data_IF_831686166725
#
_entry.id   IF_831686166725
#
_cell.length_a   1.000
_cell.length_b   1.000
_cell.length_c   1.000
_cell.angle_alpha   90.00
_cell.angle_beta   90.00
_cell.angle_gamma   90.00
#
_symmetry.space_group_name_H-M   'P 1'
#
loop_
_entity.id
_entity.type
_entity.pdbx_description
1 polymer ?
#
# COMPACT_ATOMS: atom_id res chain seq x y z
N UNK A 1 -17.18 -10.20 15.14
CA UNK A 1 -16.24 -9.32 15.42
C UNK A 1 -15.20 -9.60 14.39
N UNK A 2 -14.46 -8.71 13.52
CA UNK A 2 -13.31 -9.18 12.83
C UNK A 2 -12.02 -9.33 13.74
N UNK A 3 -11.72 -10.72 13.51
CA UNK A 3 -10.20 -10.98 14.34
C UNK A 3 -9.32 -10.22 14.31
N UNK A 4 -8.96 -9.21 13.36
CA UNK A 4 -8.35 -7.80 14.28
C UNK A 4 -8.41 -7.21 15.15
N UNK A 5 -9.54 -7.37 15.69
CA UNK A 5 -10.03 -6.63 17.33
C UNK A 5 -9.62 -7.17 18.14
N UNK A 6 -9.67 -8.55 17.72
CA UNK A 6 -9.53 -10.07 19.03
C UNK A 6 -7.79 -10.54 18.96
N UNK A 7 -6.76 -9.88 17.83
CA UNK A 7 -5.76 -10.46 17.58
C UNK A 7 -5.10 -9.38 17.07
N UNK A 8 -4.84 -7.93 17.59
CA UNK A 8 -4.04 -7.42 16.24
C UNK A 8 -2.81 -7.67 15.94
N UNK A 9 -1.85 -8.56 16.54
CA UNK A 9 -0.44 -9.09 16.29
C UNK A 9 -0.79 -10.19 15.14
N UNK A 10 -2.18 -10.99 14.65
CA UNK A 10 -2.12 -12.05 13.49
C UNK A 10 -2.33 -11.37 12.48
N UNK A 11 -3.23 -9.91 12.59
CA UNK A 11 -3.03 -9.48 11.52
C UNK A 11 -1.70 -8.79 10.82
N UNK A 12 -0.28 -8.81 11.16
CA UNK A 12 0.44 -8.76 11.00
C UNK A 12 1.44 -9.39 9.94
N UNK A 13 0.62 -10.66 10.23
CA UNK A 13 1.01 -11.81 9.07
C UNK A 13 0.35 -11.62 7.44
N UNK A 14 -0.47 -10.52 7.77
CA UNK A 14 -0.44 -10.36 6.21
C UNK A 14 0.56 -9.82 5.00
N UNK A 15 0.20 -9.72 4.00
CA UNK A 15 0.90 -9.14 2.87
C UNK A 15 0.47 -7.33 2.81
N UNK A 16 1.35 -6.52 2.67
CA UNK A 16 1.07 -5.55 1.88
C UNK A 16 0.82 -5.35 0.87
N UNK A 17 -0.45 -5.07 0.42
CA UNK A 17 -0.97 -4.19 -1.11
C UNK A 17 -1.12 -2.79 -0.96
N UNK A 18 -0.86 -1.82 -0.48
CA UNK A 18 -0.31 -0.47 -0.70
C UNK A 18 0.06 -0.29 -1.88
N UNK A 19 1.00 -0.29 -2.46
CA UNK A 19 1.54 -0.77 -3.47
C UNK A 19 0.83 -0.89 -4.85
N UNK A 20 0.23 -1.62 -4.51
CA UNK A 20 -0.93 -1.93 -5.96
C UNK A 20 -2.53 -1.69 -6.09
N UNK A 21 -2.94 -1.56 -4.81
CA UNK A 21 -3.87 -0.93 -4.29
C UNK A 21 -4.66 0.23 -3.99
N UNK A 22 -3.19 0.95 -4.09
CA UNK A 22 -3.39 2.61 -3.21
C UNK A 22 -3.37 3.40 -3.97
N UNK A 23 -3.82 4.55 -4.62
CA UNK A 23 -3.35 5.84 -4.87
C UNK A 23 -3.98 7.18 -3.99
N UNK A 24 -3.12 7.51 -3.53
CA UNK A 24 -3.50 8.91 -2.18
C UNK A 24 -2.61 10.05 -2.80
N UNK A 25 -3.24 11.15 -3.26
CA UNK A 25 -2.97 12.50 -3.75
C UNK A 25 -3.41 13.42 -2.71
N UNK A 26 -1.81 14.06 -2.35
CA UNK A 26 -1.88 14.80 -0.96
C UNK A 26 -2.51 16.09 -2.09
N UNK A 27 -3.02 17.53 -0.90
CA UNK A 27 -3.63 18.61 -1.38
C UNK A 27 -2.45 19.25 -2.35
N UNK A 28 -1.32 19.13 -2.10
CA UNK A 28 -0.01 19.58 -2.81
C UNK A 28 0.03 18.88 -4.14
N UNK A 29 -0.63 18.30 -4.39
CA UNK A 29 -0.73 17.29 -5.64
C UNK A 29 0.53 16.02 -5.93
N UNK A 30 1.25 15.43 -4.34
CA UNK A 30 1.86 14.63 -4.33
C UNK A 30 1.46 13.35 -4.50
N UNK A 31 1.76 12.45 -5.08
CA UNK A 31 1.21 10.98 -5.87
C UNK A 31 1.85 10.15 -4.37
N UNK A 32 1.09 9.40 -3.64
CA UNK A 32 1.35 8.45 -2.90
C UNK A 32 1.15 6.84 -2.99
N UNK A 33 1.59 5.67 -2.86
CA UNK A 33 1.34 4.27 -3.13
C UNK A 33 1.15 4.15 -1.77
N UNK A 34 1.80 4.71 -0.58
CA UNK A 34 1.43 4.48 0.88
C UNK A 34 1.67 5.72 1.66
N UNK A 35 0.50 5.83 2.37
CA UNK A 35 0.72 7.02 3.50
C UNK A 35 1.84 7.11 4.28
N UNK A 36 2.30 6.26 4.70
CA UNK A 36 3.58 5.92 5.50
C UNK A 36 4.91 6.12 4.41
N UNK A 37 5.09 6.13 3.12
CA UNK A 37 5.84 6.57 2.03
C UNK A 37 6.25 7.49 1.45
N UNK A 38 7.32 7.56 0.33
CA UNK A 38 7.48 9.23 -0.08
C UNK A 38 6.41 8.87 -1.34
N UNK A 39 6.77 10.20 -1.72
CA UNK A 39 5.48 10.25 -2.96
C UNK A 39 6.75 9.37 -4.22
N UNK A 40 5.58 9.72 -4.99
CA UNK A 40 6.15 8.86 -6.54
C UNK A 40 6.06 9.87 -7.75
N UNK A 41 5.10 10.68 -7.31
CA UNK A 41 5.40 12.04 -8.28
C UNK A 41 4.35 13.19 -8.16
N UNK A 42 4.02 14.29 -8.85
CA UNK A 42 2.85 15.29 -8.73
C UNK A 42 1.91 15.41 -9.35
N UNK A 43 1.09 15.52 -9.62
CA UNK A 43 -0.22 15.23 -10.60
C UNK A 43 -0.35 17.04 -11.05
N UNK A 44 0.36 17.71 -10.66
CA UNK A 44 0.45 19.18 -11.07
C UNK A 44 1.10 19.52 -12.43
N UNK A 45 2.26 18.25 -11.94
CA UNK A 45 3.53 18.85 -13.40
C UNK A 45 3.48 17.43 -14.29
N UNK A 46 2.59 16.07 -14.14
CA UNK A 46 2.69 15.10 -14.76
C UNK A 46 1.52 14.06 -14.80
N UNK A 47 0.74 13.53 -15.56
CA UNK A 47 -0.44 12.96 -15.69
C UNK A 47 -0.26 11.65 -14.53
N UNK A 48 -0.83 10.85 -14.39
CA UNK A 48 -1.21 10.07 -13.62
C UNK A 48 -0.46 8.60 -13.86
N UNK A 49 -0.95 8.31 -15.04
CA UNK A 49 -0.06 6.98 -16.34
C UNK A 49 1.33 6.95 -16.10
N UNK A 50 1.56 8.77 -16.26
CA UNK A 50 3.16 8.16 -16.44
C UNK A 50 4.04 8.42 -15.15
N UNK A 51 3.60 9.04 -14.32
CA UNK A 51 3.99 9.03 -12.47
C UNK A 51 3.83 7.15 -12.48
N UNK A 52 2.32 6.35 -12.28
CA UNK A 52 2.52 4.78 -12.04
C UNK A 52 3.45 4.23 -13.21
N UNK A 53 3.70 4.72 -14.30
CA UNK A 53 4.85 3.66 -15.13
C UNK A 53 6.37 4.53 -14.49
N UNK A 54 6.32 5.29 -14.27
CA UNK A 54 7.68 5.79 -13.73
C UNK A 54 8.83 4.67 -12.78
N UNK A 55 9.70 5.20 -13.05
CA UNK A 55 10.93 4.44 -12.55
C UNK A 55 10.57 4.38 -10.75
N UNK A 56 10.35 5.61 -10.50
CA UNK A 56 9.96 6.02 -8.76
C UNK A 56 8.77 5.25 -8.42
N UNK A 57 8.16 4.72 -9.31
CA UNK A 57 6.81 4.36 -8.53
C UNK A 57 6.71 2.91 -8.62
N UNK A 58 7.82 2.18 -9.61
CA UNK A 58 8.30 0.93 -9.65
C UNK A 58 9.02 0.38 -8.82
N UNK A 59 9.77 1.58 -8.24
CA UNK A 59 11.38 1.41 -6.57
C UNK A 59 10.50 1.11 -5.53
N UNK A 60 9.63 2.11 -5.52
CA UNK A 60 8.32 1.99 -4.62
C UNK A 60 7.18 1.10 -4.25
N UNK A 61 6.79 0.35 -4.87
CA UNK A 61 6.20 -0.64 -4.65
C UNK A 61 7.29 -1.56 -4.64
N UNK A 62 8.31 -2.29 -4.80
CA UNK A 62 9.24 -3.28 -4.18
C UNK A 62 9.36 -3.23 -3.09
N UNK A 63 9.76 -1.32 -2.88
CA UNK A 63 9.93 -1.41 -1.32
C UNK A 63 8.72 -1.14 -0.23
N UNK A 64 7.55 -1.11 -0.83
CA UNK A 64 6.21 -1.33 -0.05
C UNK A 64 6.06 -3.13 0.00
N UNK A 65 6.63 -3.84 -0.77
CA UNK A 65 6.45 -5.25 -0.71
C UNK A 65 7.06 -5.94 0.01
N UNK A 66 8.15 -5.12 0.53
CA UNK A 66 8.96 -5.56 1.58
C UNK A 66 8.96 -4.78 2.85
N UNK A 67 7.81 -4.32 2.91
CA UNK A 67 7.89 -3.17 4.59
C UNK A 67 7.23 -4.14 5.65
N UNK A 68 8.14 -4.37 6.51
CA UNK A 68 7.75 -4.15 7.70
C UNK A 68 7.04 -3.73 8.84
N UNK A 69 6.41 -2.33 8.49
CA UNK A 69 5.77 -1.58 9.36
C UNK A 69 5.08 -1.74 9.27
N UNK A 70 4.49 -1.88 10.77
CA UNK A 70 3.26 -1.68 11.78
C UNK A 70 2.64 -0.76 11.19
N UNK A 71 1.01 -1.31 10.35
CA UNK A 71 -0.02 -0.39 10.09
C UNK A 71 -1.31 -0.89 10.80
N UNK A 72 -1.98 -0.02 11.03
CA UNK A 72 -3.15 -0.04 11.73
C UNK A 72 -3.92 -0.23 10.70
N UNK A 73 -4.25 0.11 9.49
CA UNK A 73 -5.12 0.74 8.48
C UNK A 73 -6.08 -0.41 7.68
N UNK A 74 -7.28 -0.38 7.89
CA UNK A 74 -7.81 -1.57 6.97
C UNK A 74 -7.90 -1.33 5.79
N UNK A 75 -7.55 -0.59 5.33
CA UNK A 75 -7.79 -0.31 3.48
C UNK A 75 -6.28 -0.94 3.05
N UNK A 76 -5.53 -1.05 3.46
CA UNK A 76 -4.01 -1.46 3.11
C UNK A 76 -3.34 -2.92 3.68
N UNK A 77 -4.26 -3.56 4.55
CA UNK A 77 -3.89 -5.23 4.96
C UNK A 77 -4.54 -5.95 4.74
N UNK A 78 -5.86 -5.49 4.50
CA UNK A 78 -6.84 -6.58 3.78
C UNK A 78 -7.06 -7.33 2.90
N UNK A 79 -5.93 -7.10 1.94
CA UNK A 79 -6.41 -7.96 0.91
C UNK A 79 -6.25 -8.92 0.53
N UNK A 80 -6.75 -9.82 0.61
CA UNK A 80 -6.54 -11.61 0.92
C UNK A 80 -5.68 -11.91 -0.43
N UNK A 81 -4.71 -12.42 -0.26
CA UNK A 81 -3.59 -13.10 -0.68
C UNK A 81 -4.16 -14.65 -1.39
N UNK A 82 -3.89 -15.10 -2.80
CA UNK A 82 -3.93 -16.79 -2.78
C UNK A 82 -3.50 -17.50 -1.54
N UNK A 83 -2.51 -17.29 -0.92
CA UNK A 83 -1.96 -18.25 -0.06
C UNK A 83 -3.22 -18.26 1.51
N UNK A 84 -4.13 -16.91 1.42
CA UNK A 84 -4.84 -16.88 2.53
C UNK A 84 -5.95 -17.32 2.33
N UNK A 85 -6.45 -17.78 1.30
CA UNK A 85 -7.83 -18.59 0.57
C UNK A 85 -7.51 -19.76 1.05
N UNK A 86 -6.03 -20.69 1.10
CA UNK A 86 -6.08 -22.29 1.52
C UNK A 86 -5.90 -22.27 3.04
N UNK A 87 -5.47 -20.98 3.61
CA UNK A 87 -5.23 -21.15 5.20
C UNK A 87 -6.54 -20.80 5.70
N UNK A 88 -7.74 -22.10 5.55
CA UNK A 88 -9.13 -21.84 6.19
C UNK A 88 -8.97 -22.30 7.34
#
# INVERSE_FOLDING_TARGET
MEKYYINPSSSLQLRCFAGLKNLSINPDGEVLLCLKRRAVGNVLTSNIKDILSSKSAMKERRLIKKCKKYCRIKGLNFSRGVKELFIR
#
